data_IF_816909056636
#
_entry.id   IF_816909056636
#
_cell.length_a   1.000
_cell.length_b   1.000
_cell.length_c   1.000
_cell.angle_alpha   90.00
_cell.angle_beta   90.00
_cell.angle_gamma   90.00
#
_symmetry.space_group_name_H-M   'P 1'
#
loop_
_entity.id
_entity.type
_entity.pdbx_description
1 polymer ?
#
# COMPACT_ATOMS: atom_id res chain seq x y z
N UNK A 1 15.50 -24.85 8.62
CA UNK A 1 16.11 -25.01 10.51
C UNK A 1 14.90 -24.71 10.59
N UNK A 2 14.44 -25.97 11.77
CA UNK A 2 12.88 -25.98 12.60
C UNK A 2 13.42 -25.18 13.70
N UNK A 3 12.41 -23.85 13.99
CA UNK A 3 12.43 -23.11 15.06
C UNK A 3 12.21 -24.22 16.12
N UNK A 4 13.04 -23.95 17.44
CA UNK A 4 12.35 -24.91 18.59
C UNK A 4 11.09 -23.82 19.02
N UNK A 5 10.21 -24.56 19.95
CA UNK A 5 8.99 -24.52 20.36
C UNK A 5 9.22 -22.92 21.29
N UNK A 6 10.20 -23.23 22.33
CA UNK A 6 10.53 -22.19 23.23
C UNK A 6 11.14 -21.36 22.72
N UNK A 7 12.01 -20.80 21.78
CA UNK A 7 12.12 -19.56 20.97
C UNK A 7 10.78 -19.00 20.79
N UNK A 8 9.86 -19.61 19.46
CA UNK A 8 9.13 -19.17 19.06
C UNK A 8 7.79 -18.87 20.53
N UNK A 9 7.69 -19.26 21.58
CA UNK A 9 7.00 -18.93 22.66
C UNK A 9 7.77 -17.64 23.10
N UNK A 10 8.94 -17.63 23.27
CA UNK A 10 9.58 -16.44 23.81
C UNK A 10 8.89 -14.93 23.13
N UNK A 11 9.11 -15.33 21.61
CA UNK A 11 8.72 -13.81 20.74
C UNK A 11 7.33 -14.04 20.66
N UNK A 12 6.62 -14.80 20.78
CA UNK A 12 4.94 -14.72 20.82
C UNK A 12 4.92 -13.51 22.12
N UNK A 13 5.73 -13.93 23.69
CA UNK A 13 5.15 -13.84 24.98
C UNK A 13 6.06 -12.01 24.83
N UNK A 14 7.46 -11.93 23.81
CA UNK A 14 7.87 -10.73 24.02
C UNK A 14 7.08 -9.17 23.23
N UNK A 15 6.68 -9.79 21.72
CA UNK A 15 5.62 -9.22 21.08
C UNK A 15 4.12 -8.91 21.59
N UNK A 16 3.88 -9.59 22.58
CA UNK A 16 2.43 -9.38 23.51
C UNK A 16 2.80 -8.17 24.41
N UNK A 17 4.40 -8.47 24.99
CA UNK A 17 4.60 -7.12 26.36
C UNK A 17 4.82 -6.12 25.27
N UNK A 18 5.23 -6.10 24.49
CA UNK A 18 5.72 -4.97 24.07
C UNK A 18 4.59 -4.21 23.08
N UNK A 19 3.67 -5.18 22.33
CA UNK A 19 2.18 -4.47 21.46
C UNK A 19 1.07 -4.90 21.81
N UNK A 20 0.54 -5.46 22.85
CA UNK A 20 -0.64 -6.06 23.00
C UNK A 20 -0.63 -7.40 22.62
N UNK A 21 -1.65 -8.62 23.75
CA UNK A 21 -1.78 -9.83 22.55
C UNK A 21 -3.15 -10.05 21.73
N UNK A 22 -3.87 -8.98 21.93
CA UNK A 22 -4.75 -9.07 20.20
C UNK A 22 -3.99 -8.12 19.22
N UNK A 23 -3.17 -7.98 19.19
CA UNK A 23 -2.35 -6.90 17.98
C UNK A 23 -1.64 -7.89 17.65
N UNK A 24 -0.91 -9.16 18.38
CA UNK A 24 -0.21 -10.38 17.97
C UNK A 24 -0.76 -11.50 17.76
N UNK A 25 -1.74 -11.37 18.52
CA UNK A 25 -3.14 -12.28 17.62
C UNK A 25 -3.28 -11.88 16.09
N UNK A 26 -3.43 -11.14 16.03
CA UNK A 26 -4.24 -10.46 14.60
C UNK A 26 -2.39 -10.68 13.66
N UNK A 27 -1.24 -10.43 13.95
CA UNK A 27 -0.77 -9.93 13.17
C UNK A 27 -0.09 -12.01 12.97
N UNK A 28 -0.03 -12.60 13.86
CA UNK A 28 -0.06 -13.86 13.54
C UNK A 28 -0.53 -14.46 12.75
N UNK A 29 -2.20 -14.66 12.79
CA UNK A 29 -2.85 -14.62 11.90
C UNK A 29 -2.61 -14.19 10.76
N UNK A 30 -2.31 -13.23 10.08
CA UNK A 30 -2.18 -12.86 9.06
C UNK A 30 -0.56 -13.29 8.30
N UNK A 31 0.29 -13.55 9.54
CA UNK A 31 1.80 -13.56 9.00
C UNK A 31 2.60 -14.46 10.01
N UNK A 32 2.04 -15.78 9.83
CA UNK A 32 2.49 -16.78 10.93
C UNK A 32 4.20 -17.29 10.56
N UNK A 33 5.16 -16.63 9.83
CA UNK A 33 6.08 -16.49 9.51
C UNK A 33 6.63 -15.61 10.64
N UNK A 34 6.16 -14.69 10.78
CA UNK A 34 6.81 -13.95 11.84
C UNK A 34 7.53 -14.44 13.00
N UNK A 35 7.36 -15.08 13.07
CA UNK A 35 7.61 -16.62 14.13
C UNK A 35 9.43 -17.02 14.04
N UNK A 36 9.65 -17.12 12.72
CA UNK A 36 10.47 -17.21 12.50
C UNK A 36 12.11 -16.39 11.89
N UNK A 37 11.66 -14.98 12.77
CA UNK A 37 12.13 -14.33 13.30
C UNK A 37 12.93 -13.70 14.62
N UNK A 38 13.78 -13.30 14.78
CA UNK A 38 14.20 -12.94 15.85
C UNK A 38 13.39 -11.46 17.21
N UNK A 39 13.42 -11.83 17.84
CA UNK A 39 12.62 -10.59 18.44
C UNK A 39 13.02 -9.33 18.71
N UNK A 40 14.07 -9.39 18.91
CA UNK A 40 14.91 -7.81 18.53
C UNK A 40 14.76 -6.99 17.32
N UNK A 41 15.05 -8.12 15.98
CA UNK A 41 14.46 -7.60 15.31
C UNK A 41 13.43 -7.35 14.57
N UNK A 42 12.50 -7.89 15.06
CA UNK A 42 11.05 -7.82 14.81
C UNK A 42 11.05 -5.90 15.16
N UNK A 43 11.12 -5.82 16.65
CA UNK A 43 10.89 -4.90 17.48
C UNK A 43 11.78 -3.74 16.36
N UNK A 44 12.60 -3.96 16.23
CA UNK A 44 13.90 -2.44 15.92
C UNK A 44 12.87 -1.98 14.40
N UNK A 45 12.52 -2.91 13.63
CA UNK A 45 12.13 -3.24 12.18
C UNK A 45 10.77 -2.06 12.46
N UNK A 46 9.73 -2.67 13.80
CA UNK A 46 8.65 -1.78 14.04
C UNK A 46 8.94 -0.51 14.12
N UNK A 47 10.00 -0.20 15.11
CA UNK A 47 10.95 1.19 15.80
C UNK A 47 10.76 1.95 14.35
N UNK A 48 11.42 1.61 13.39
CA UNK A 48 12.59 1.94 12.25
C UNK A 48 11.17 2.89 11.78
N UNK A 49 9.76 1.99 11.13
CA UNK A 49 8.99 1.89 10.68
C UNK A 49 8.45 3.18 11.34
N UNK A 50 8.08 3.32 12.34
CA UNK A 50 7.51 3.98 13.39
C UNK A 50 8.04 5.76 13.04
N UNK A 51 9.31 5.76 13.69
CA UNK A 51 10.32 6.82 13.56
C UNK A 51 9.85 7.26 11.93
N UNK A 52 10.44 6.53 10.92
CA UNK A 52 10.77 6.68 9.24
C UNK A 52 9.26 7.83 9.14
N UNK A 53 7.98 6.76 9.42
CA UNK A 53 6.60 7.33 8.94
C UNK A 53 6.01 8.69 10.20
N UNK A 54 6.88 8.89 10.88
CA UNK A 54 6.77 9.82 11.99
C UNK A 54 5.51 9.61 12.93
N UNK A 55 5.17 8.29 13.45
CA UNK A 55 4.12 7.56 13.81
C UNK A 55 4.30 7.38 15.17
N UNK A 56 2.39 7.93 16.25
CA UNK A 56 2.87 7.55 17.51
C UNK A 56 2.40 6.05 17.31
N UNK A 57 3.15 5.44 18.52
CA UNK A 57 2.02 3.49 18.92
C UNK A 57 1.28 3.39 18.42
N UNK A 58 0.18 4.13 18.44
CA UNK A 58 -1.43 3.63 18.41
C UNK A 58 -1.65 3.61 16.65
N UNK A 59 -0.72 4.59 15.88
CA UNK A 59 -0.94 4.78 14.49
C UNK A 59 -0.10 3.87 13.83
N UNK A 60 1.01 3.39 14.17
CA UNK A 60 2.14 2.50 13.77
C UNK A 60 1.60 0.96 14.18
N UNK A 61 0.77 1.00 15.00
CA UNK A 61 0.06 -0.63 14.98
C UNK A 61 -0.81 -0.67 14.09
N UNK A 62 -1.61 0.52 13.59
CA UNK A 62 -2.56 0.48 12.81
C UNK A 62 -2.26 0.16 10.93
N UNK A 63 -0.96 0.59 10.87
CA UNK A 63 0.09 0.32 9.85
C UNK A 63 0.94 -0.77 10.01
N UNK A 64 0.91 -1.52 10.81
CA UNK A 64 1.83 -3.25 10.95
C UNK A 64 0.52 -3.65 10.63
N UNK A 65 -0.69 -3.83 11.04
CA UNK A 65 -1.89 -4.94 10.67
C UNK A 65 -2.09 -4.45 9.95
N UNK A 66 -2.15 -3.99 8.87
CA UNK A 66 -2.27 -3.72 7.52
C UNK A 66 -1.49 -3.95 6.54
N UNK A 67 -0.15 -4.05 7.34
CA UNK A 67 0.98 -4.79 6.58
C UNK A 67 1.82 -5.41 7.44
N UNK A 68 1.92 -6.78 7.65
CA UNK A 68 2.50 -7.36 8.81
C UNK A 68 4.21 -7.36 8.17
N UNK A 69 4.33 -7.46 6.69
CA UNK A 69 5.71 -7.47 6.00
C UNK A 69 6.70 -6.61 6.48
N UNK A 70 6.05 -5.13 7.27
CA UNK A 70 6.94 -4.11 7.39
C UNK A 70 7.74 -4.50 8.64
N UNK A 71 7.50 -5.84 9.49
CA UNK A 71 8.06 -6.63 10.37
C UNK A 71 9.47 -7.28 10.00
N UNK A 72 9.03 -8.07 8.69
CA UNK A 72 10.37 -9.08 8.20
C UNK A 72 10.92 -8.55 7.33
N UNK A 73 10.68 -6.80 7.56
CA UNK A 73 11.88 -6.32 6.07
C UNK A 73 12.66 -5.30 6.67
N UNK A 74 13.80 -5.67 5.96
CA UNK A 74 14.99 -5.13 6.44
C UNK A 74 14.75 -3.50 6.19
N UNK A 75 14.93 -2.42 7.54
CA UNK A 75 15.19 -1.19 7.41
C UNK A 75 15.51 -0.41 6.01
N UNK A 76 16.78 -1.02 5.75
CA UNK A 76 17.33 -0.44 4.72
C UNK A 76 16.57 -0.26 3.28
N UNK A 77 15.93 -1.57 2.86
CA UNK A 77 14.90 -1.91 2.35
C UNK A 77 13.62 -1.40 2.16
N UNK A 78 12.87 -0.92 3.20
CA UNK A 78 11.86 -0.23 3.62
C UNK A 78 12.28 1.44 3.55
N UNK A 79 13.27 1.58 3.62
CA UNK A 79 13.59 3.33 3.12
C UNK A 79 14.26 3.79 1.74
N UNK A 80 14.77 2.42 0.87
CA UNK A 80 14.93 2.46 -0.24
C UNK A 80 13.39 2.72 -1.27
N UNK A 81 12.61 1.89 -0.65
CA UNK A 81 11.20 1.89 -1.07
C UNK A 81 10.71 2.85 -1.16
N UNK A 82 10.50 3.04 0.33
CA UNK A 82 9.90 4.78 0.67
C UNK A 82 10.20 5.80 0.41
N UNK A 83 11.55 5.90 -0.26
CA UNK A 83 12.11 7.23 -0.87
C UNK A 83 11.95 6.98 -2.47
N UNK A 84 12.11 6.04 -3.02
CA UNK A 84 11.90 5.86 -4.28
C UNK A 84 10.28 6.18 -4.70
N UNK A 85 9.43 6.25 -4.01
CA UNK A 85 8.07 6.10 -4.07
C UNK A 85 7.84 7.55 -4.61
N UNK A 86 8.66 8.91 -3.45
CA UNK A 86 8.42 10.14 -3.93
C UNK A 86 9.08 10.37 -5.82
N UNK A 87 10.25 9.38 -5.84
CA UNK A 87 10.28 10.00 -7.43
C UNK A 87 9.41 9.75 -8.58
N UNK A 88 8.70 8.04 -8.21
CA UNK A 88 8.24 7.52 -9.07
C UNK A 88 6.22 8.18 -8.89
N UNK A 89 6.06 8.93 -7.78
CA UNK A 89 4.93 8.86 -7.88
C UNK A 89 4.40 10.53 -8.40
N UNK A 90 5.60 11.48 -8.60
CA UNK A 90 6.15 12.85 -8.72
C UNK A 90 5.14 13.63 -7.64
N UNK A 91 4.95 13.04 -6.81
CA UNK A 91 3.91 13.84 -5.09
C UNK A 91 5.11 14.33 -4.20
N UNK A 92 4.22 15.34 -3.54
CA UNK A 92 5.36 15.88 -1.92
C UNK A 92 5.80 14.71 -1.43
N UNK A 93 6.76 14.39 -0.24
CA UNK A 93 6.90 13.99 0.47
C UNK A 93 6.33 13.50 1.49
N UNK A 94 5.35 14.86 2.19
CA UNK A 94 3.81 14.24 3.20
C UNK A 94 2.37 13.76 2.58
N UNK A 95 2.31 13.95 0.84
CA UNK A 95 1.51 12.91 0.25
C UNK A 95 1.65 11.69 0.15
N UNK A 96 3.19 11.47 0.21
CA UNK A 96 3.69 9.94 0.15
C UNK A 96 3.67 9.49 1.63
N UNK A 97 3.66 10.02 2.20
CA UNK A 97 3.70 9.48 3.75
C UNK A 97 2.29 9.47 4.17
N UNK A 98 1.43 10.21 3.63
CA UNK A 98 -0.25 9.94 4.06
C UNK A 98 -0.38 8.53 3.25
N UNK A 99 0.22 8.48 1.66
CA UNK A 99 -0.46 7.35 1.11
C UNK A 99 0.06 6.21 1.32
N UNK A 100 1.42 5.52 2.20
CA UNK A 100 1.75 5.03 3.07
C UNK A 100 1.15 4.70 4.00
N UNK A 101 1.12 5.30 4.95
CA UNK A 101 -0.20 5.04 6.37
C UNK A 101 -1.30 4.58 5.53
N UNK A 102 -1.49 5.10 4.70
CA UNK A 102 -3.59 4.82 4.16
C UNK A 102 -2.58 3.29 3.73
N UNK A 103 -2.19 3.48 2.78
CA UNK A 103 -1.82 1.92 2.21
C UNK A 103 -0.28 1.71 2.54
N UNK A 104 -0.37 1.28 3.31
CA UNK A 104 1.65 0.75 3.49
C UNK A 104 1.87 -0.78 2.88
N UNK A 105 0.60 -1.71 2.53
CA UNK A 105 1.19 -2.89 1.25
C UNK A 105 1.84 -2.33 0.38
N UNK A 106 1.85 -1.20 -0.37
CA UNK A 106 2.72 -0.38 -1.73
C UNK A 106 4.26 -0.79 -1.59
N UNK A 107 4.97 -0.48 0.10
CA UNK A 107 6.29 -1.08 0.19
C UNK A 107 6.77 -2.80 0.02
N UNK A 108 5.47 -3.19 0.23
CA UNK A 108 5.89 -4.31 -0.61
C UNK A 108 6.49 -4.38 -2.00
N UNK A 109 5.60 -3.48 -3.00
CA UNK A 109 6.31 -3.56 -3.95
C UNK A 109 7.48 -2.94 -4.60
N UNK A 110 8.31 -3.51 -5.56
CA UNK A 110 9.77 -2.71 -6.24
C UNK A 110 8.77 -1.37 -6.54
N UNK A 111 10.15 -0.14 -6.34
CA UNK A 111 9.33 1.39 -6.84
C UNK A 111 9.36 1.32 -8.28
N UNK A 112 10.14 0.38 -9.12
CA UNK A 112 9.84 0.35 -10.19
C UNK A 112 8.60 -0.64 -10.73
N UNK A 113 7.63 -1.25 -10.44
CA UNK A 113 6.25 -1.60 -10.54
C UNK A 113 5.28 -0.80 -10.46
N UNK A 114 5.70 -0.04 -9.30
CA UNK A 114 4.75 1.39 -9.19
C UNK A 114 5.09 2.46 -9.94
N UNK A 115 6.28 2.70 -10.10
CA UNK A 115 6.23 3.88 -11.76
C UNK A 115 5.53 3.09 -13.10
N UNK A 116 5.75 1.72 -13.79
CA UNK A 116 4.85 1.43 -14.54
C UNK A 116 3.62 1.37 -14.61
N UNK A 117 2.79 1.45 -13.08
CA UNK A 117 1.53 1.50 -13.04
C UNK A 117 0.85 3.17 -12.96
N UNK A 118 1.98 4.27 -12.84
CA UNK A 118 1.88 5.34 -12.97
C UNK A 118 1.72 5.85 -14.55
N UNK A 119 2.78 5.14 -15.02
CA UNK A 119 2.86 5.47 -16.74
C UNK A 119 1.65 4.93 -17.46
N UNK A 120 1.41 3.59 -17.53
CA UNK A 120 -0.08 3.66 -17.57
C UNK A 120 -0.90 4.09 -17.44
N UNK A 121 -1.31 4.73 -15.85
CA UNK A 121 -2.09 5.59 -15.74
C UNK A 121 -2.38 6.69 -16.85
N UNK A 122 -1.06 7.70 -16.65
CA UNK A 122 -0.73 8.58 -17.72
C UNK A 122 -0.98 8.87 -19.14
N UNK A 123 -0.54 7.63 -20.10
CA UNK A 123 -0.87 7.31 -20.65
C UNK A 123 -2.43 7.09 -21.64
N UNK A 124 -2.76 6.20 -20.28
CA UNK A 124 -4.65 5.82 -20.51
C UNK A 124 -5.01 7.51 -20.02
N UNK A 125 -5.02 8.32 -19.26
CA UNK A 125 -5.41 9.54 -18.76
C UNK A 125 -4.91 10.47 -20.38
N UNK A 126 -4.09 10.13 -21.20
CA UNK A 126 -3.77 11.29 -22.15
C UNK A 126 -4.72 11.16 -23.68
N UNK A 127 -5.50 10.15 -23.24
CA UNK A 127 -6.56 9.81 -24.33
C UNK A 127 -8.21 11.07 -24.18
N UNK A 128 -7.87 11.33 -22.90
CA UNK A 128 -8.66 12.33 -22.47
C UNK A 128 -8.49 13.81 -21.88
N UNK A 129 -8.54 14.84 -22.23
CA UNK A 129 -8.38 16.33 -21.45
C UNK A 129 -8.90 16.38 -19.93
N UNK A 130 -9.77 15.62 -19.86
CA UNK A 130 -10.22 15.62 -18.10
C UNK A 130 -9.88 14.91 -17.49
N UNK A 131 -9.41 13.72 -18.06
CA UNK A 131 -8.62 12.63 -17.42
C UNK A 131 -6.87 12.99 -16.88
N UNK A 132 -6.66 13.89 -18.17
CA UNK A 132 -5.10 14.09 -17.58
C UNK A 132 -5.33 15.59 -16.47
N UNK A 133 -6.40 16.33 -16.98
CA UNK A 133 -6.78 17.41 -15.17
C UNK A 133 -7.04 16.45 -14.28
N UNK A 134 -7.29 15.54 -13.92
CA UNK A 134 -7.70 14.84 -13.04
C UNK A 134 -6.28 14.05 -12.75
N UNK A 135 -5.53 13.89 -13.70
CA UNK A 135 -4.50 12.95 -12.71
C UNK A 135 -3.25 14.27 -12.02
N UNK A 136 -3.04 15.42 -12.68
CA UNK A 136 -2.54 16.20 -12.16
C UNK A 136 -2.38 16.92 -10.98
N UNK A 137 -4.50 16.86 -10.49
CA UNK A 137 -4.76 16.91 -9.27
C UNK A 137 -5.35 15.94 -8.21
N UNK A 138 -4.59 14.55 -8.82
CA UNK A 138 -4.74 13.66 -8.10
C UNK A 138 -4.77 13.39 -6.75
N UNK A 139 -5.35 12.89 -5.88
CA UNK A 139 -5.60 13.13 -4.33
C UNK A 139 -4.71 11.88 -4.08
N UNK A 140 -4.18 12.09 -2.61
CA UNK A 140 -3.73 10.16 -2.17
C UNK A 140 -4.65 8.88 -2.37
N UNK A 141 -5.85 9.29 -2.03
CA UNK A 141 -7.03 8.27 -1.77
C UNK A 141 -7.02 7.95 -3.12
N UNK A 142 -7.39 8.39 -4.00
CA UNK A 142 -7.55 8.44 -5.67
C UNK A 142 -6.58 7.26 -6.12
N UNK A 143 -5.09 7.54 -5.63
CA UNK A 143 -3.88 7.49 -6.15
C UNK A 143 -4.12 5.75 -5.45
N UNK A 144 -4.18 5.78 -4.42
CA UNK A 144 -4.41 4.49 -3.20
C UNK A 144 -5.70 3.53 -4.03
N UNK A 145 -6.44 4.05 -4.67
CA UNK A 145 -7.22 3.23 -5.06
C UNK A 145 -6.88 2.46 -6.64
N UNK A 146 -6.24 3.07 -7.39
CA UNK A 146 -5.69 3.02 -8.70
C UNK A 146 -4.22 2.06 -8.57
N UNK A 147 -3.55 1.90 -7.36
CA UNK A 147 -2.36 1.48 -6.57
C UNK A 147 -2.89 -0.07 -6.56
N UNK A 148 -4.04 0.01 -5.66
CA UNK A 148 -4.43 -1.12 -4.70
C UNK A 148 -5.39 -2.11 -6.03
N UNK A 149 -5.59 -1.61 -6.49
CA UNK A 149 -7.34 -2.29 -7.43
C UNK A 149 -6.66 -2.05 -9.07
N UNK A 150 -5.69 -1.78 -9.47
CA UNK A 150 -4.54 -1.51 -10.37
C UNK A 150 -5.37 -2.14 -11.62
N UNK A 151 -5.36 -3.51 -11.55
CA UNK A 151 -6.06 -4.69 -12.50
C UNK A 151 -7.50 -4.56 -12.69
N UNK A 152 -8.23 -4.51 -12.00
CA UNK A 152 -9.62 -4.10 -12.39
C UNK A 152 -9.57 -2.84 -13.08
N UNK A 153 -9.11 -1.70 -12.33
CA UNK A 153 -9.09 -0.43 -12.94
C UNK A 153 -8.92 -0.41 -14.29
N UNK A 154 -7.45 -0.59 -14.66
CA UNK A 154 -6.57 -0.51 -15.95
C UNK A 154 -7.73 -0.72 -16.59
N UNK A 155 -8.16 -2.28 -16.86
CA UNK A 155 -9.22 -3.05 -17.49
C UNK A 155 -10.26 -2.53 -17.90
N UNK A 156 -10.70 -1.62 -16.84
CA UNK A 156 -12.24 -0.58 -16.95
C UNK A 156 -11.73 0.61 -17.80
N UNK A 157 -10.30 1.87 -17.46
CA UNK A 157 -10.14 2.50 -18.15
C UNK A 157 -10.05 2.13 -19.76
N UNK A 158 -9.29 1.10 -19.91
CA UNK A 158 -8.76 0.67 -21.08
C UNK A 158 -10.21 0.03 -21.74
N UNK A 159 -11.25 0.02 -21.28
CA UNK A 159 -12.62 -0.61 -22.06
C UNK A 159 -13.13 0.79 -22.30
N UNK A 160 -12.66 1.89 -21.15
CA UNK A 160 -13.98 3.00 -22.10
C UNK A 160 -13.13 4.07 -22.91
N UNK A 161 -11.64 3.86 -23.01
CA UNK A 161 -11.01 4.11 -23.96
C UNK A 161 -11.56 3.52 -25.44
N UNK A 162 -11.47 1.95 -25.41
CA UNK A 162 -11.89 1.43 -26.73
C UNK A 162 -13.43 1.80 -26.93
N UNK A 163 -14.15 2.19 -26.52
CA UNK A 163 -15.37 2.53 -26.27
C UNK A 163 -15.71 4.10 -26.67
N UNK A 164 -15.13 4.83 -26.61
CA UNK A 164 -15.17 5.95 -27.07
C UNK A 164 -16.44 6.61 -26.31
N UNK A 165 -16.57 6.30 -24.90
CA UNK A 165 -17.72 7.20 -24.54
C UNK A 165 -17.55 8.29 -24.30
N UNK A 166 -18.66 8.83 -23.68
CA UNK A 166 -18.60 10.42 -23.15
C UNK A 166 -17.52 10.64 -22.53
N UNK A 167 -17.30 12.49 -22.60
CA UNK A 167 -16.21 13.16 -22.35
C UNK A 167 -16.31 13.54 -20.79
N UNK A 168 -17.74 13.13 -20.18
CA UNK A 168 -18.07 13.40 -18.80
C UNK A 168 -17.30 13.16 -17.95
N UNK A 169 -17.36 11.87 -17.93
CA UNK A 169 -16.69 10.69 -17.33
C UNK A 169 -15.26 10.71 -16.71
N UNK A 170 -15.59 10.99 -15.29
CA UNK A 170 -14.06 11.51 -14.45
C UNK A 170 -13.06 10.28 -13.72
N UNK A 171 -11.89 10.42 -13.47
CA UNK A 171 -11.47 9.13 -12.78
C UNK A 171 -11.84 9.05 -11.63
N UNK A 172 -11.81 9.97 -10.74
CA UNK A 172 -12.67 9.41 -9.55
C UNK A 172 -13.80 8.38 -10.14
N UNK A 173 -14.88 8.88 -10.74
CA UNK A 173 -16.26 7.88 -11.22
C UNK A 173 -15.71 7.10 -11.18
N UNK A 174 -14.47 6.63 -12.17
CA UNK A 174 -13.85 5.15 -12.33
C UNK A 174 -13.55 4.37 -11.34
N UNK A 175 -12.72 5.31 -10.32
CA UNK A 175 -12.23 4.25 -9.41
C UNK A 175 -13.22 4.37 -8.54
N UNK A 176 -14.02 4.78 -7.36
CA UNK A 176 -15.15 4.97 -6.87
C UNK A 176 -16.11 3.88 -7.10
N UNK A 177 -16.32 3.85 -8.52
CA UNK A 177 -17.43 2.70 -9.04
C UNK A 177 -17.49 1.37 -8.24
N UNK A 178 -18.44 0.14 -7.80
CA UNK A 178 -18.09 -0.63 -7.97
C UNK A 178 -18.16 -1.66 -9.10
N UNK A 179 -17.50 -2.74 -9.36
CA UNK A 179 -17.61 -3.93 -9.77
C UNK A 179 -19.11 -3.98 -10.56
N UNK A 180 -19.51 -4.14 -9.92
CA UNK A 180 -21.15 -4.44 -10.66
C UNK A 180 -21.88 -3.59 -11.28
N UNK A 181 -21.89 -1.83 -10.35
CA UNK A 181 -22.48 -0.98 -11.24
C UNK A 181 -21.48 -0.53 -12.30
N UNK A 182 -20.42 -0.80 -12.37
CA UNK A 182 -19.28 -0.39 -13.63
C UNK A 182 -19.92 -0.76 -14.72
N UNK A 183 -20.40 -2.91 -14.27
CA UNK A 183 -20.64 -3.55 -15.42
C UNK A 183 -22.15 -2.79 -16.02
N UNK A 184 -23.29 -2.74 -15.10
CA UNK A 184 -24.73 -2.58 -15.14
C UNK A 184 -25.01 -1.33 -16.52
N UNK A 185 -23.86 -0.30 -16.25
CA UNK A 185 -23.18 0.98 -16.49
C UNK A 185 -23.01 1.12 -17.76
N UNK A 186 -22.12 0.08 -18.06
CA UNK A 186 -21.48 -0.02 -19.42
C UNK A 186 -21.02 -1.03 -20.45
N UNK A 187 -21.15 -2.14 -19.59
CA UNK A 187 -21.49 -3.71 -20.63
C UNK A 187 -22.33 -4.27 -20.41
#
# INVERSE_FOLDING_TARGET
MTLDVHTMTATVEGLTHQYGPEMVLYLLRKQPNILQYDLNALVRNAEYVGAMLKLRRPDLFRVLTKNANLLCMEPQLVQMRYAGLHKVLGVDAELVRALVIKFPPILNCDTEVVGRRMDVLHQLASSRTQWQEDVEVISHNLLVFWLKDYIDLRARLEFLVAQKLSSSITLRMVFKTSNNTFARKYQ
#
